data_IF_055994049483
#
_entry.id   IF_055994049483
#
_cell.length_a   1.000
_cell.length_b   1.000
_cell.length_c   1.000
_cell.angle_alpha   90.00
_cell.angle_beta   90.00
_cell.angle_gamma   90.00
#
_symmetry.space_group_name_H-M   'P 1'
#
loop_
_entity.id
_entity.type
_entity.pdbx_description
1 polymer ?
#
# COMPACT_ATOMS: atom_id res chain seq x y z
N UNK A 1 -9.74 -73.29 11.29
CA UNK A 1 -8.78 -71.59 11.40
C UNK A 1 -10.30 -70.65 11.25
N UNK A 2 -10.98 -70.27 12.01
CA UNK A 2 -12.07 -69.06 11.94
C UNK A 2 -11.92 -67.85 11.92
N UNK A 3 -11.57 -67.25 10.99
CA UNK A 3 -11.11 -65.55 11.15
C UNK A 3 -11.79 -64.89 11.81
N UNK A 4 -12.24 -64.68 12.91
CA UNK A 4 -13.54 -63.33 12.97
C UNK A 4 -12.58 -61.66 12.85
N UNK A 5 -12.41 -61.40 11.71
CA UNK A 5 -12.78 -60.19 10.88
C UNK A 5 -13.96 -58.92 11.92
N UNK A 6 -13.46 -58.90 13.27
CA UNK A 6 -14.49 -57.74 14.04
C UNK A 6 -14.40 -56.18 12.62
N UNK A 7 -15.28 -56.26 12.25
CA UNK A 7 -15.83 -54.72 11.86
C UNK A 7 -15.89 -54.00 12.32
N UNK A 8 -14.21 -52.98 12.37
CA UNK A 8 -14.77 -52.09 13.34
C UNK A 8 -15.84 -51.05 12.93
N UNK A 9 -16.79 -50.21 13.43
CA UNK A 9 -17.97 -49.06 13.40
C UNK A 9 -17.21 -48.23 12.89
N UNK A 10 -16.65 -47.21 11.76
CA UNK A 10 -16.19 -46.32 11.46
C UNK A 10 -17.39 -45.55 12.29
N UNK A 11 -17.23 -44.20 13.15
CA UNK A 11 -17.93 -43.37 13.58
C UNK A 11 -17.73 -41.72 12.61
N UNK A 12 -18.78 -42.40 11.64
CA UNK A 12 -19.17 -41.02 10.43
C UNK A 12 -19.55 -39.82 11.19
N UNK A 13 -18.33 -38.64 10.77
CA UNK A 13 -19.07 -37.42 11.46
C UNK A 13 -20.92 -37.52 10.74
N UNK A 14 -21.92 -36.95 12.04
CA UNK A 14 -23.25 -36.62 11.50
C UNK A 14 -23.30 -35.25 9.96
N UNK A 15 -23.65 -35.25 9.17
CA UNK A 15 -24.39 -34.07 8.73
C UNK A 15 -24.65 -32.69 9.57
N UNK A 16 -25.38 -33.08 10.60
CA UNK A 16 -26.11 -32.26 11.29
C UNK A 16 -24.79 -31.37 12.51
N UNK A 17 -23.69 -32.24 12.86
CA UNK A 17 -22.67 -31.24 13.43
C UNK A 17 -22.25 -31.21 12.48
N UNK A 18 -21.76 -30.88 11.00
CA UNK A 18 -21.26 -30.09 9.91
C UNK A 18 -22.31 -28.43 9.72
N UNK A 19 -22.88 -28.58 9.29
CA UNK A 19 -24.19 -27.71 9.63
C UNK A 19 -24.37 -27.03 10.83
N UNK A 20 -24.10 -27.28 11.96
CA UNK A 20 -24.07 -26.47 13.15
C UNK A 20 -22.92 -25.58 13.05
N UNK A 21 -21.53 -26.52 12.92
CA UNK A 21 -20.47 -25.70 12.47
C UNK A 21 -20.18 -24.64 11.06
N UNK A 22 -20.98 -24.58 10.17
CA UNK A 22 -20.93 -23.97 9.46
C UNK A 22 -21.98 -22.76 9.27
N UNK A 23 -23.11 -23.27 10.53
CA UNK A 23 -23.95 -21.68 11.00
C UNK A 23 -22.83 -20.84 12.15
N UNK A 24 -22.19 -21.28 12.86
CA UNK A 24 -21.62 -20.10 13.69
C UNK A 24 -20.54 -19.92 13.09
N UNK A 25 -19.94 -20.65 11.99
CA UNK A 25 -18.60 -19.58 11.12
C UNK A 25 -19.61 -18.04 10.37
N UNK A 26 -20.72 -19.14 9.40
CA UNK A 26 -21.43 -17.93 8.98
C UNK A 26 -21.39 -16.55 9.62
N UNK A 27 -21.83 -16.27 11.09
CA UNK A 27 -22.15 -15.39 12.30
C UNK A 27 -21.20 -14.71 12.61
N UNK A 28 -19.75 -15.26 12.40
CA UNK A 28 -18.58 -14.90 12.49
C UNK A 28 -18.01 -13.92 11.34
N UNK A 29 -18.02 -15.05 10.35
CA UNK A 29 -17.60 -14.08 8.69
C UNK A 29 -18.45 -12.71 8.54
N UNK A 30 -19.91 -12.90 8.80
CA UNK A 30 -20.70 -11.67 8.68
C UNK A 30 -19.92 -10.48 9.48
N UNK A 31 -19.20 -10.32 10.24
CA UNK A 31 -18.77 -9.61 10.93
C UNK A 31 -16.92 -9.46 11.29
N UNK A 32 -16.66 -10.27 10.91
CA UNK A 32 -15.25 -10.50 10.51
C UNK A 32 -14.78 -9.91 9.56
N UNK A 33 -15.45 -9.95 8.16
CA UNK A 33 -14.83 -9.78 6.91
C UNK A 33 -14.89 -7.96 6.43
N UNK A 34 -16.15 -7.43 6.71
CA UNK A 34 -16.13 -6.07 7.02
C UNK A 34 -14.83 -5.58 7.62
N UNK A 35 -14.59 -5.37 8.93
CA UNK A 35 -14.01 -5.09 9.42
C UNK A 35 -12.67 -5.66 9.02
N UNK A 36 -12.09 -6.70 9.18
CA UNK A 36 -11.05 -6.97 8.09
C UNK A 36 -10.36 -6.39 6.58
N UNK A 37 -11.40 -6.06 5.54
CA UNK A 37 -11.75 -5.17 4.79
C UNK A 37 -11.21 -3.85 5.20
N UNK A 38 -12.21 -2.79 5.99
CA UNK A 38 -11.60 -2.09 6.78
C UNK A 38 -9.99 -1.75 7.32
N UNK A 39 -9.86 -2.70 8.08
CA UNK A 39 -8.00 -2.52 8.31
C UNK A 39 -7.19 -2.42 7.29
N UNK A 40 -7.67 -3.57 6.30
CA UNK A 40 -6.53 -3.48 5.65
C UNK A 40 -6.29 -2.54 4.62
N UNK A 41 -7.40 -1.91 3.92
CA UNK A 41 -7.67 -0.49 3.49
C UNK A 41 -6.74 0.36 4.32
N UNK A 42 -6.96 0.54 5.56
CA UNK A 42 -6.54 1.94 6.52
C UNK A 42 -4.69 1.44 6.49
N UNK A 43 -4.37 0.08 6.11
CA UNK A 43 -3.02 -0.34 6.82
C UNK A 43 -2.25 -0.29 5.03
N UNK A 44 -2.97 -0.14 3.83
CA UNK A 44 -2.38 0.14 2.19
C UNK A 44 -2.72 1.84 2.65
N UNK A 45 -3.35 2.51 2.93
CA UNK A 45 -3.24 3.83 3.53
C UNK A 45 -2.07 4.43 3.74
N UNK A 46 -2.06 4.12 5.24
CA UNK A 46 -0.82 4.54 5.95
C UNK A 46 0.89 3.74 5.35
N UNK A 47 0.67 2.70 4.50
CA UNK A 47 1.73 1.95 4.35
C UNK A 47 2.16 3.11 2.85
N UNK A 48 1.44 3.78 1.85
CA UNK A 48 1.69 4.81 1.01
C UNK A 48 1.86 6.48 1.77
N UNK A 49 1.10 6.46 2.71
CA UNK A 49 1.90 7.63 3.77
C UNK A 49 3.30 7.95 4.07
N UNK A 50 3.38 6.16 4.42
CA UNK A 50 5.09 5.90 4.57
C UNK A 50 6.20 6.02 3.81
N UNK A 51 5.13 5.34 2.52
CA UNK A 51 6.27 5.72 1.54
C UNK A 51 6.55 7.21 1.23
N UNK A 52 5.53 7.80 1.12
CA UNK A 52 5.60 9.35 0.59
C UNK A 52 6.85 10.42 1.33
N UNK A 53 6.72 10.44 3.12
CA UNK A 53 7.68 10.63 3.68
C UNK A 53 9.34 9.84 3.46
N UNK A 54 9.51 8.33 2.99
CA UNK A 54 10.54 8.20 2.40
C UNK A 54 10.81 8.45 1.31
N UNK A 55 10.10 8.99 0.08
CA UNK A 55 11.00 9.73 -0.73
C UNK A 55 11.01 11.16 -0.60
N UNK A 56 9.99 11.64 0.32
CA UNK A 56 10.87 13.05 0.95
C UNK A 56 11.68 13.63 1.49
N UNK A 57 11.91 12.33 2.19
CA UNK A 57 13.75 12.52 2.64
C UNK A 57 14.21 12.16 2.36
N UNK A 58 14.16 11.11 1.25
CA UNK A 58 15.34 10.88 0.34
C UNK A 58 15.70 12.09 -0.80
N UNK A 59 14.61 12.28 -1.26
CA UNK A 59 15.07 13.74 -2.27
C UNK A 59 15.55 14.96 -1.81
N UNK A 60 14.99 14.93 -0.69
CA UNK A 60 15.52 16.41 0.73
C UNK A 60 16.99 15.79 0.63
N UNK A 61 17.59 14.84 0.74
CA UNK A 61 19.22 14.47 0.21
C UNK A 61 19.83 14.54 -0.82
N UNK A 62 18.77 14.32 -2.02
CA UNK A 62 19.10 14.32 -3.30
C UNK A 62 19.19 16.78 -3.41
N UNK A 63 18.40 16.81 -2.73
CA UNK A 63 18.60 18.07 -3.09
C UNK A 63 19.39 19.21 -2.14
N UNK A 64 20.05 18.36 -1.43
CA UNK A 64 20.70 19.18 -0.32
C UNK A 64 22.38 18.99 -0.45
N UNK A 65 22.45 17.17 -1.73
CA UNK A 65 24.04 17.63 -2.20
C UNK A 65 24.39 17.87 -3.43
N UNK A 66 23.59 18.54 -3.97
CA UNK A 66 23.43 19.21 -5.29
C UNK A 66 22.88 18.36 -6.67
N UNK A 67 22.46 16.91 -6.26
CA UNK A 67 22.45 16.46 -7.11
C UNK A 67 21.26 16.21 -8.49
N UNK A 68 19.90 17.08 -7.13
CA UNK A 68 18.57 16.96 -7.79
C UNK A 68 18.18 18.69 -7.36
N UNK A 69 17.54 19.86 -8.28
CA UNK A 69 17.78 20.88 -8.45
C UNK A 69 16.82 21.25 -7.23
N UNK A 70 17.24 22.61 -6.98
CA UNK A 70 15.62 23.35 -6.08
C UNK A 70 14.17 23.48 -6.32
N UNK A 71 14.86 23.24 -7.53
CA UNK A 71 12.36 23.09 -8.08
C UNK A 71 12.63 21.76 -9.52
N UNK A 72 12.20 21.12 -9.21
CA UNK A 72 11.67 19.85 -9.61
C UNK A 72 10.10 19.63 -9.53
N UNK A 73 9.66 18.97 -10.70
CA UNK A 73 8.02 18.29 -10.34
C UNK A 73 8.39 16.50 -11.45
N UNK A 74 7.55 15.89 -10.40
CA UNK A 74 8.68 14.38 -10.93
C UNK A 74 7.10 13.38 -10.65
N UNK A 75 6.87 12.34 -11.35
CA UNK A 75 5.99 11.61 -10.89
C UNK A 75 7.12 9.80 -10.77
N UNK A 76 6.47 9.35 -9.41
CA UNK A 76 7.33 8.25 -9.43
C UNK A 76 6.37 6.64 -9.35
N UNK A 77 6.30 6.34 -9.77
CA UNK A 77 5.48 4.61 -9.76
C UNK A 77 6.30 3.33 -9.23
N UNK A 78 6.39 2.99 -7.95
CA UNK A 78 7.30 1.81 -7.36
C UNK A 78 8.87 2.22 -7.41
N UNK A 79 9.89 1.39 -7.82
CA UNK A 79 11.15 1.35 -8.17
C UNK A 79 12.06 2.00 -9.24
N UNK A 80 10.44 2.66 -10.09
CA UNK A 80 10.68 3.49 -11.26
C UNK A 80 10.54 4.71 -11.31
N UNK A 81 11.17 5.72 -11.90
CA UNK A 81 10.19 6.99 -12.28
C UNK A 81 9.51 7.10 -13.43
N UNK A 82 8.41 7.69 -13.86
CA UNK A 82 7.98 7.38 -14.85
C UNK A 82 7.39 8.82 -15.58
N UNK A 83 8.09 9.65 -15.14
CA UNK A 83 8.58 11.74 -15.63
C UNK A 83 9.07 12.09 -14.70
N UNK A 84 10.45 12.86 -15.39
CA UNK A 84 10.95 13.61 -14.92
C UNK A 84 11.46 14.75 -15.63
N UNK A 85 11.35 15.59 -15.39
CA UNK A 85 11.42 16.79 -16.60
C UNK A 85 12.65 17.06 -16.65
N UNK A 86 13.09 16.42 -16.46
CA UNK A 86 14.79 16.25 -16.19
C UNK A 86 15.77 14.92 -16.93
N UNK A 87 15.69 14.46 -17.68
CA UNK A 87 16.73 13.46 -18.32
C UNK A 87 17.96 13.16 -17.01
N UNK A 88 18.33 14.21 -17.32
CA UNK A 88 19.61 14.57 -16.55
C UNK A 88 19.78 13.96 -14.82
N UNK A 89 18.68 13.45 -14.24
CA UNK A 89 18.80 13.38 -12.90
C UNK A 89 18.37 11.78 -12.56
N UNK A 90 17.63 11.14 -14.22
CA UNK A 90 16.83 9.82 -13.48
C UNK A 90 17.37 8.94 -12.61
N UNK A 91 19.02 8.58 -13.10
CA UNK A 91 19.57 7.58 -12.63
C UNK A 91 19.53 7.71 -10.97
N UNK A 92 20.08 8.87 -10.61
CA UNK A 92 20.06 8.80 -9.35
C UNK A 92 18.67 8.68 -8.20
N UNK A 93 17.64 9.28 -8.98
CA UNK A 93 16.41 9.40 -8.44
C UNK A 93 16.29 7.92 -8.20
N UNK A 94 16.12 7.08 -9.42
CA UNK A 94 15.62 5.73 -9.72
C UNK A 94 16.62 5.35 -8.74
N UNK A 95 17.87 5.08 -8.38
CA UNK A 95 18.26 4.23 -7.18
C UNK A 95 18.23 4.27 -6.02
N UNK A 96 17.61 5.75 -5.55
CA UNK A 96 17.22 6.43 -4.80
C UNK A 96 16.05 5.91 -4.08
N UNK A 97 14.99 5.09 -5.52
CA UNK A 97 13.36 4.89 -5.41
C UNK A 97 13.68 3.03 -5.63
N UNK A 98 14.32 2.82 -5.45
CA UNK A 98 14.60 1.11 -5.50
C UNK A 98 13.97 0.41 -4.62
N UNK A 99 13.57 0.77 -3.21
CA UNK A 99 12.87 0.38 -2.21
C UNK A 99 11.83 0.90 -2.23
N UNK A 100 11.36 1.96 -2.63
CA UNK A 100 9.74 2.37 -2.82
C UNK A 100 8.72 1.67 -3.57
N UNK A 101 8.13 1.22 -2.32
CA UNK A 101 6.75 0.31 -3.55
C UNK A 101 5.85 1.05 -4.22
N UNK A 102 5.22 0.50 -5.16
CA UNK A 102 3.62 0.88 -5.89
C UNK A 102 2.87 0.88 -4.52
N UNK A 103 2.01 2.01 -5.14
CA UNK A 103 0.45 2.98 -4.01
C UNK A 103 -0.40 1.55 -4.23
N UNK A 104 -0.36 1.42 -2.68
CA UNK A 104 -1.43 0.40 -2.80
C UNK A 104 -2.79 0.90 -1.61
N UNK A 105 -3.02 2.29 -1.48
CA UNK A 105 -4.01 2.87 -1.04
C UNK A 105 -5.43 2.57 -1.78
N UNK A 106 -6.27 2.76 -0.89
CA UNK A 106 -8.08 3.39 -1.53
C UNK A 106 -8.43 4.64 -1.66
N UNK A 107 -7.06 5.79 -0.73
CA UNK A 107 -7.71 6.97 -0.45
C UNK A 107 -6.20 7.79 -1.34
N UNK A 108 -6.24 8.88 -1.29
CA UNK A 108 -5.12 9.88 -1.78
C UNK A 108 -4.36 10.29 -0.37
N UNK A 109 -3.21 10.09 -0.64
CA UNK A 109 -2.52 10.93 0.69
C UNK A 109 -2.43 12.60 -0.25
N UNK A 110 -3.12 13.65 0.33
CA UNK A 110 -3.00 14.92 -0.16
C UNK A 110 -2.21 15.99 0.65
N UNK A 111 -1.68 15.23 1.70
CA UNK A 111 -0.47 16.33 2.67
C UNK A 111 -0.24 15.73 3.95
N UNK A 112 0.76 16.23 4.65
CA UNK A 112 1.04 16.34 6.23
C UNK A 112 0.73 17.27 6.57
N UNK A 113 -0.33 16.87 7.71
CA UNK A 113 -0.37 17.99 9.00
C UNK A 113 0.81 18.76 9.42
N UNK A 114 0.91 19.69 10.37
CA UNK A 114 1.95 20.30 11.15
C UNK A 114 2.07 19.15 12.34
N UNK A 115 1.44 18.11 12.48
CA UNK A 115 1.95 17.35 13.60
C UNK A 115 2.58 15.78 12.44
N UNK A 116 3.21 16.00 11.39
CA UNK A 116 3.19 14.92 10.57
C UNK A 116 2.03 13.86 10.44
N UNK A 117 0.86 13.98 10.31
CA UNK A 117 -0.38 13.10 10.37
C UNK A 117 -0.42 13.07 9.25
N UNK A 118 -0.88 11.93 8.12
CA UNK A 118 -1.16 11.77 6.78
C UNK A 118 -2.74 12.61 6.71
N UNK A 119 -2.90 13.61 5.90
CA UNK A 119 -4.15 14.09 5.12
C UNK A 119 -4.25 13.06 4.12
N UNK A 120 -5.98 12.72 4.05
CA UNK A 120 -6.65 11.84 2.86
C UNK A 120 -7.56 12.76 2.31
N UNK A 121 -7.60 12.42 0.92
CA UNK A 121 -8.64 12.77 -0.34
C UNK A 121 -9.33 11.45 -0.92
N UNK A 122 -10.40 11.46 -1.48
CA UNK A 122 -11.03 10.72 -2.12
C UNK A 122 -10.50 10.10 -3.52
N UNK A 123 -9.86 9.14 -3.76
CA UNK A 123 -9.34 8.67 -5.22
C UNK A 123 -8.55 7.24 -5.18
N UNK A 124 -8.30 6.49 -5.81
CA UNK A 124 -7.71 5.41 -5.54
C UNK A 124 -6.28 5.95 -6.40
N UNK A 125 -4.82 6.16 -5.61
CA UNK A 125 -3.59 6.18 -5.91
C UNK A 125 -3.32 5.38 -7.19
N UNK A 126 -2.48 6.32 -8.39
CA UNK A 126 -1.85 5.47 -9.31
C UNK A 126 -0.14 5.60 -9.33
N UNK A 127 0.06 6.95 -8.33
CA UNK A 127 1.51 7.19 -8.57
C UNK A 127 1.92 8.53 -7.53
N UNK A 128 3.43 8.83 -6.90
CA UNK A 128 3.16 9.61 -6.52
C UNK A 128 3.98 10.88 -7.00
N UNK A 129 3.74 11.47 -6.81
CA UNK A 129 4.35 13.12 -7.19
C UNK A 129 4.24 13.81 -5.99
N UNK A 130 5.36 14.02 -6.71
CA UNK A 130 7.13 15.11 -5.90
C UNK A 130 7.36 16.28 -6.92
N UNK A 131 7.13 17.57 -5.69
CA UNK A 131 7.53 18.91 -6.34
C UNK A 131 8.29 19.17 -5.03
N UNK A 132 9.44 19.55 -5.94
CA UNK A 132 10.30 20.56 -5.21
C UNK A 132 10.32 21.85 -5.22
N UNK A 133 10.29 22.86 -4.29
CA UNK A 133 9.90 24.13 -4.80
C UNK A 133 11.33 25.32 -3.49
N UNK A 134 12.39 25.92 -3.90
CA UNK A 134 13.09 26.24 -3.43
C UNK A 134 14.05 25.69 -2.36
N UNK A 135 13.93 24.24 -2.80
CA UNK A 135 14.31 23.48 -1.65
C UNK A 135 13.57 22.43 -0.85
N UNK A 136 12.34 23.33 -0.43
CA UNK A 136 11.46 22.34 0.30
C UNK A 136 10.85 21.30 -0.54
N UNK A 137 10.85 20.09 -0.05
CA UNK A 137 10.39 19.11 -0.60
C UNK A 137 8.41 18.12 -0.38
N UNK A 138 7.56 18.52 -1.15
CA UNK A 138 6.04 17.93 -0.94
C UNK A 138 6.39 16.20 -1.42
N UNK A 139 5.80 15.44 -1.07
CA UNK A 139 5.06 14.27 -1.60
C UNK A 139 3.59 14.22 -1.24
N UNK A 140 3.38 14.16 -2.65
CA UNK A 140 1.49 13.67 -2.40
C UNK A 140 1.44 12.21 -3.32
N UNK A 141 -0.05 11.60 -3.31
CA UNK A 141 -0.35 10.81 -4.63
C UNK A 141 -1.66 11.35 -5.25
N UNK A 142 -1.09 10.80 -6.35
CA UNK A 142 -2.30 11.09 -7.27
C UNK A 142 -3.06 10.11 -8.24
N UNK A 143 -3.88 10.45 -8.73
CA UNK A 143 -4.61 9.64 -9.51
C UNK A 143 -4.17 9.23 -11.14
N UNK A 144 -3.68 8.46 -12.12
CA UNK A 144 -3.44 8.60 -13.16
C UNK A 144 -4.07 9.75 -14.01
N UNK A 145 -3.23 10.49 -14.93
CA UNK A 145 -4.26 11.44 -15.65
C UNK A 145 -4.69 10.68 -16.59
N UNK A 146 -5.52 11.57 -17.07
CA UNK A 146 -6.35 11.06 -18.15
C UNK A 146 -5.81 11.72 -19.02
N UNK A 147 -5.09 10.73 -20.23
CA UNK A 147 -4.32 11.25 -21.26
C UNK A 147 -5.25 11.88 -22.35
#
# INVERSE_FOLDING_TARGET
MSNNLKKKKKKGFTLIELIIVLAVLAIIAAIAIPNFIAVRNNSRNKADAQSCLTIKRTVLMLVSDGTVPETADFYVTGPSTTSLNTEKYKDDVNEAMKDVNNVQGTKLVSGFDAKGQPQYSDGTPAMYHVVISKGDVSVTTVVAAAH
#
